data_IF_869841766326
#
_entry.id   IF_869841766326
#
_cell.length_a   1.000
_cell.length_b   1.000
_cell.length_c   1.000
_cell.angle_alpha   90.00
_cell.angle_beta   90.00
_cell.angle_gamma   90.00
#
_symmetry.space_group_name_H-M   'P 1'
#
loop_
_entity.id
_entity.type
_entity.pdbx_description
1 polymer ?
#
# COMPACT_ATOMS: atom_id res chain seq x y z
N UNK A 1 9.45 8.86 -24.96
CA UNK A 1 10.40 9.66 -25.75
C UNK A 1 11.54 8.86 -24.38
N UNK A 2 11.12 7.88 -23.23
CA UNK A 2 11.74 6.99 -22.69
C UNK A 2 12.28 7.69 -21.27
N UNK A 3 12.03 9.44 -21.20
CA UNK A 3 12.75 9.80 -20.22
C UNK A 3 12.23 9.89 -18.38
N UNK A 4 12.72 9.78 -17.75
CA UNK A 4 11.90 9.32 -16.49
C UNK A 4 11.32 10.53 -15.76
N UNK A 5 9.78 10.59 -15.39
CA UNK A 5 8.78 11.93 -15.43
C UNK A 5 8.60 11.93 -13.83
N UNK A 6 8.96 10.91 -13.13
CA UNK A 6 8.95 10.24 -11.74
C UNK A 6 9.72 9.08 -11.35
N UNK A 7 9.98 9.61 -9.51
CA UNK A 7 10.80 8.38 -9.09
C UNK A 7 9.45 8.15 -7.84
N UNK A 8 9.62 6.70 -8.02
CA UNK A 8 8.92 6.55 -6.84
C UNK A 8 10.01 5.52 -5.56
N UNK A 9 9.86 6.23 -4.56
CA UNK A 9 10.26 5.23 -3.41
C UNK A 9 10.05 4.02 -2.71
N UNK A 10 10.39 3.05 -2.43
CA UNK A 10 10.25 1.77 -1.97
C UNK A 10 11.23 0.92 -1.20
N UNK A 11 10.60 0.35 0.10
CA UNK A 11 11.53 -0.45 1.14
C UNK A 11 10.97 -1.42 0.61
N UNK A 12 12.10 -2.55 -0.16
CA UNK A 12 12.06 -3.94 0.39
C UNK A 12 12.63 -4.77 1.10
N UNK A 13 11.78 -5.78 1.88
CA UNK A 13 12.35 -6.40 2.59
C UNK A 13 12.22 -7.45 2.16
N UNK A 14 13.31 -8.62 2.46
CA UNK A 14 13.18 -10.05 1.71
C UNK A 14 13.77 -10.73 3.25
N UNK A 15 13.14 -12.32 3.32
CA UNK A 15 13.77 -12.80 4.42
C UNK A 15 15.18 -13.54 4.41
N UNK A 16 15.71 -13.62 5.02
CA UNK A 16 17.12 -14.15 5.42
C UNK A 16 16.69 -15.69 5.15
N UNK A 17 17.10 -16.13 3.61
CA UNK A 17 17.09 -17.76 4.35
C UNK A 17 18.04 -18.35 4.36
N UNK A 18 18.40 -19.62 4.88
CA UNK A 18 19.53 -20.28 5.30
C UNK A 18 20.58 -20.88 3.69
N UNK A 19 21.91 -20.79 3.91
CA UNK A 19 22.32 -20.89 2.71
C UNK A 19 21.98 -22.39 1.53
N UNK A 20 21.63 -23.34 2.83
CA UNK A 20 21.49 -24.41 2.61
C UNK A 20 19.73 -24.78 2.34
N UNK A 21 19.07 -23.84 2.34
CA UNK A 21 17.56 -23.76 1.73
C UNK A 21 17.10 -23.71 0.68
N UNK A 22 16.41 -24.81 0.50
CA UNK A 22 15.72 -25.09 -1.44
C UNK A 22 14.87 -24.77 -1.38
N UNK A 23 14.35 -23.10 -1.09
CA UNK A 23 13.40 -22.58 -1.30
C UNK A 23 14.28 -21.36 -2.13
N UNK A 24 13.50 -21.24 -3.77
CA UNK A 24 14.02 -20.48 -4.71
C UNK A 24 13.46 -19.24 -4.18
N UNK A 25 13.90 -17.98 -3.79
CA UNK A 25 13.57 -16.34 -3.71
C UNK A 25 12.50 -16.09 -4.87
N UNK A 26 12.70 -16.46 -5.96
CA UNK A 26 11.59 -16.19 -7.27
C UNK A 26 10.39 -16.76 -6.76
N UNK A 27 10.34 -18.31 -5.97
CA UNK A 27 9.07 -18.59 -5.70
C UNK A 27 7.83 -18.29 -4.64
N UNK A 28 9.41 -17.44 -4.07
CA UNK A 28 8.84 -16.73 -2.47
C UNK A 28 7.13 -15.74 -2.93
N UNK A 29 6.67 -16.14 -2.09
CA UNK A 29 5.22 -14.90 -1.99
C UNK A 29 6.12 -13.41 -1.61
N UNK A 30 5.37 -12.35 -2.73
CA UNK A 30 5.69 -10.75 -2.61
C UNK A 30 4.38 -10.25 -2.19
N UNK A 31 4.37 -9.33 -1.24
CA UNK A 31 3.47 -8.09 -1.00
C UNK A 31 3.48 -6.80 -1.11
N UNK A 32 2.91 -5.85 -2.09
CA UNK A 32 3.08 -5.11 -2.46
C UNK A 32 2.46 -3.81 -1.24
N UNK A 33 2.72 -2.75 -0.43
CA UNK A 33 2.20 -2.58 0.83
C UNK A 33 1.69 -1.08 0.17
N UNK A 34 0.97 -0.82 0.83
CA UNK A 34 0.39 0.90 0.54
C UNK A 34 -0.31 1.19 1.59
N UNK A 35 0.34 2.76 2.03
CA UNK A 35 -1.02 3.67 3.39
C UNK A 35 -2.10 3.97 2.30
N UNK A 36 -3.09 4.40 2.90
CA UNK A 36 -3.84 5.33 2.35
C UNK A 36 -3.52 7.10 1.84
N UNK A 37 -4.62 7.73 2.61
CA UNK A 37 -4.47 9.42 2.73
C UNK A 37 -5.57 9.90 1.56
N UNK A 38 -5.38 9.63 0.37
CA UNK A 38 -4.49 9.14 -0.78
C UNK A 38 -3.08 10.01 -0.98
N UNK A 39 -2.39 10.77 0.32
CA UNK A 39 -0.90 11.37 0.16
C UNK A 39 -0.28 10.83 1.42
N UNK A 40 -0.12 9.88 1.76
CA UNK A 40 0.21 9.43 2.74
C UNK A 40 1.52 8.19 1.95
N UNK A 41 2.90 8.48 2.35
CA UNK A 41 3.92 7.57 2.42
C UNK A 41 3.56 6.14 2.69
N UNK A 42 4.10 4.90 2.28
CA UNK A 42 3.93 3.73 3.15
C UNK A 42 4.80 3.13 4.80
N UNK A 43 4.55 4.62 5.88
CA UNK A 43 5.19 4.77 6.49
C UNK A 43 4.63 4.01 8.00
N UNK A 44 3.41 4.27 7.67
CA UNK A 44 2.54 3.43 8.91
C UNK A 44 2.19 1.51 9.12
N UNK A 45 1.92 1.70 7.49
CA UNK A 45 2.38 0.01 7.17
C UNK A 45 3.53 -0.51 7.28
N UNK A 46 4.40 -0.26 6.95
CA UNK A 46 5.97 -0.09 6.95
C UNK A 46 6.59 -0.44 8.30
N UNK A 47 7.03 0.37 9.31
CA UNK A 47 6.95 0.49 10.96
C UNK A 47 5.99 0.66 11.94
N UNK A 48 4.96 1.05 11.73
CA UNK A 48 3.94 1.12 12.96
C UNK A 48 3.08 -0.54 12.60
N UNK A 49 3.15 -1.22 11.52
CA UNK A 49 2.17 -2.57 11.09
C UNK A 49 3.11 -3.85 10.73
N UNK A 50 3.28 -4.30 9.53
CA UNK A 50 3.69 -5.32 9.30
C UNK A 50 4.82 -5.58 8.86
N UNK A 51 5.95 -4.31 8.54
CA UNK A 51 7.48 -4.64 8.56
C UNK A 51 8.19 -4.87 9.68
N UNK A 52 9.27 -5.80 9.18
CA UNK A 52 10.13 -6.75 10.42
C UNK A 52 10.66 -5.84 11.52
N UNK A 53 10.63 -4.22 11.72
CA UNK A 53 10.75 -3.44 12.95
C UNK A 53 9.78 -2.58 12.75
N UNK A 54 9.35 -2.34 14.19
CA UNK A 54 7.97 -1.53 14.65
C UNK A 54 8.58 -0.71 15.59
N UNK A 55 7.79 0.31 15.69
CA UNK A 55 7.76 1.49 16.54
C UNK A 55 8.14 1.36 18.21
N UNK A 56 8.66 1.65 18.93
CA UNK A 56 9.14 1.53 20.27
C UNK A 56 7.41 2.51 20.90
N UNK A 57 6.59 2.10 21.24
CA UNK A 57 5.45 2.68 21.31
C UNK A 57 4.69 1.68 22.80
N UNK A 58 4.02 2.55 23.94
CA UNK A 58 3.19 1.20 24.70
C UNK A 58 2.20 1.21 24.14
N UNK A 59 1.17 0.67 25.52
CA UNK A 59 -0.22 -0.14 24.75
C UNK A 59 -0.96 1.55 24.99
N UNK A 60 -0.59 2.49 25.26
CA UNK A 60 -1.77 3.87 24.53
C UNK A 60 -0.85 4.34 23.34
N UNK A 61 -0.67 4.07 22.96
CA UNK A 61 0.55 4.51 21.79
C UNK A 61 1.30 5.33 21.49
N UNK A 62 2.00 6.11 23.08
CA UNK A 62 3.29 6.92 23.25
C UNK A 62 4.48 6.22 22.96
N UNK A 63 4.79 7.19 22.40
CA UNK A 63 7.00 6.88 22.23
C UNK A 63 7.73 6.59 23.12
N UNK A 64 8.06 5.68 23.46
CA UNK A 64 8.82 5.11 24.93
C UNK A 64 10.35 5.30 24.25
N UNK A 65 11.32 6.12 25.28
CA UNK A 65 12.69 6.84 25.46
C UNK A 65 13.13 5.06 25.38
N UNK A 66 14.66 5.33 25.05
CA UNK A 66 15.27 5.46 23.79
C UNK A 66 14.49 5.71 22.46
N UNK A 67 13.98 6.75 21.82
CA UNK A 67 13.20 6.25 20.90
C UNK A 67 13.69 5.75 19.68
N UNK A 68 12.96 4.73 19.60
CA UNK A 68 13.26 4.26 18.06
C UNK A 68 12.63 3.19 17.38
N UNK A 69 12.86 2.11 17.30
CA UNK A 69 12.33 0.96 16.55
C UNK A 69 12.85 -0.62 17.23
N UNK A 70 11.77 -1.15 17.39
CA UNK A 70 12.36 -2.74 18.19
C UNK A 70 11.96 -3.53 16.96
N UNK A 71 12.46 -4.92 16.70
CA UNK A 71 11.70 -6.34 16.70
C UNK A 71 9.88 -6.49 16.31
N UNK A 72 9.75 -6.48 15.30
CA UNK A 72 8.11 -7.11 15.19
C UNK A 72 8.42 -8.32 15.40
N UNK A 73 7.34 -8.59 16.51
CA UNK A 73 7.27 -10.72 16.61
C UNK A 73 5.97 -10.77 15.20
N UNK A 74 5.20 -10.09 15.00
CA UNK A 74 3.83 -10.24 14.22
C UNK A 74 4.16 -9.76 12.63
N UNK A 75 5.73 -9.73 12.51
CA UNK A 75 5.65 -9.17 10.92
C UNK A 75 5.93 -10.17 10.66
N UNK A 76 5.04 -10.17 8.80
CA UNK A 76 4.46 -11.42 8.07
C UNK A 76 5.76 -11.77 7.01
N UNK A 77 6.97 -11.17 7.64
CA UNK A 77 8.30 -11.29 6.45
C UNK A 77 8.56 -12.73 6.40
N UNK A 78 7.80 -13.86 7.50
CA UNK A 78 8.22 -14.91 7.73
C UNK A 78 7.62 -15.63 6.39
N UNK A 79 6.23 -14.97 6.42
CA UNK A 79 5.13 -15.30 4.58
C UNK A 79 5.63 -15.23 3.52
N UNK A 80 6.24 -14.02 3.45
CA UNK A 80 6.21 -13.06 1.95
C UNK A 80 7.23 -12.30 2.63
N UNK A 81 7.62 -11.65 1.18
CA UNK A 81 8.69 -10.56 0.75
C UNK A 81 8.17 -9.71 0.74
N UNK A 82 8.39 -7.98 1.63
CA UNK A 82 7.70 -7.19 1.78
C UNK A 82 7.82 -5.77 0.91
N UNK A 83 7.09 -5.40 0.22
CA UNK A 83 7.51 -4.17 -0.60
C UNK A 83 6.82 -3.03 -0.15
N UNK A 84 7.09 -1.95 0.86
CA UNK A 84 6.71 -1.01 0.99
C UNK A 84 6.78 0.12 0.06
N UNK A 85 5.24 0.12 -0.53
CA UNK A 85 5.75 1.47 -1.69
C UNK A 85 5.18 2.86 -1.66
N UNK A 86 6.38 3.92 -1.60
CA UNK A 86 5.58 5.31 -1.39
C UNK A 86 4.90 5.91 -2.78
N UNK A 87 3.55 6.22 -2.98
CA UNK A 87 3.23 6.78 -4.59
C UNK A 87 4.02 8.02 -4.52
N UNK A 88 3.48 8.60 -5.67
CA UNK A 88 3.88 9.72 -6.76
C UNK A 88 3.77 11.08 -5.69
N UNK A 89 4.87 11.50 -5.36
CA UNK A 89 4.85 13.22 -3.91
C UNK A 89 3.89 12.41 -2.57
N UNK A 90 4.61 11.28 -2.25
CA UNK A 90 4.77 11.20 -0.86
C UNK A 90 5.78 10.42 -0.36
N UNK A 91 5.90 10.17 0.66
CA UNK A 91 6.95 10.16 0.99
C UNK A 91 8.42 10.73 0.64
N UNK A 92 9.22 10.29 -0.02
CA UNK A 92 10.69 10.27 -1.02
C UNK A 92 10.60 10.69 -2.22
N UNK A 93 9.50 9.86 -2.93
CA UNK A 93 9.05 9.74 -4.08
C UNK A 93 7.86 11.21 -5.03
N UNK A 94 9.11 11.72 -6.24
CA UNK A 94 9.11 12.67 -6.24
C UNK A 94 8.23 12.67 -7.96
N UNK A 95 7.87 13.80 -8.57
CA UNK A 95 7.58 13.90 -10.11
C UNK A 95 8.89 14.36 -10.38
N UNK A 96 9.60 14.64 -11.58
CA UNK A 96 11.03 14.95 -11.99
C UNK A 96 10.44 15.67 -12.79
N UNK A 97 11.55 17.15 -13.01
CA UNK A 97 11.54 18.00 -13.80
C UNK A 97 12.24 17.86 -15.31
N UNK A 98 12.00 18.32 -16.48
CA UNK A 98 12.23 17.90 -17.33
C UNK A 98 13.87 19.17 -17.05
N UNK A 99 15.02 19.00 -18.27
CA UNK A 99 15.70 19.83 -18.49
C UNK A 99 15.68 21.38 -18.33
N UNK A 100 14.69 21.78 -18.68
CA UNK A 100 14.05 23.38 -18.40
C UNK A 100 13.70 23.32 -17.02
N UNK A 101 13.35 22.57 -16.57
CA UNK A 101 12.56 22.68 -15.11
C UNK A 101 11.01 22.90 -14.85
N UNK A 102 10.60 21.81 -16.39
CA UNK A 102 9.16 21.77 -16.42
C UNK A 102 8.96 20.41 -15.75
N UNK A 103 7.57 20.76 -14.81
CA UNK A 103 7.03 19.19 -14.13
C UNK A 103 6.28 18.76 -15.35
N UNK A 104 5.66 17.58 -15.23
CA UNK A 104 4.48 16.96 -16.04
C UNK A 104 3.48 17.24 -15.32
N UNK A 105 2.63 17.45 -16.49
CA UNK A 105 1.11 17.38 -16.10
C UNK A 105 0.79 16.16 -14.65
N UNK A 106 0.19 17.11 -13.81
CA UNK A 106 -0.04 16.43 -12.29
C UNK A 106 -1.08 15.39 -12.75
N UNK A 107 -2.09 15.52 -13.68
CA UNK A 107 -3.17 14.46 -14.30
C UNK A 107 -2.64 13.51 -14.19
N UNK A 108 -1.16 13.05 -14.88
CA UNK A 108 -0.94 11.53 -14.66
C UNK A 108 -0.66 11.21 -13.87
N UNK A 109 -0.82 11.35 -12.38
CA UNK A 109 -0.63 10.85 -11.56
C UNK A 109 -1.84 11.04 -10.30
N UNK A 110 -2.61 11.72 -10.34
CA UNK A 110 -3.52 12.38 -8.88
C UNK A 110 -5.19 12.23 -9.71
N UNK A 111 -5.71 11.90 -9.25
CA UNK A 111 -6.88 11.20 -9.28
C UNK A 111 -6.87 9.47 -9.00
N UNK A 112 -8.01 9.00 -9.04
CA UNK A 112 -8.17 7.07 -8.70
C UNK A 112 -7.61 6.83 -9.51
N UNK A 113 -8.19 7.05 -11.32
CA UNK A 113 -7.46 6.35 -12.11
C UNK A 113 -6.24 6.36 -12.54
N UNK A 114 -5.69 7.71 -12.41
CA UNK A 114 -4.10 8.28 -12.59
C UNK A 114 -3.21 7.64 -11.72
N UNK A 115 -3.82 7.09 -10.43
CA UNK A 115 -3.31 6.43 -9.28
C UNK A 115 -2.76 5.05 -9.92
N UNK A 116 -3.97 4.51 -10.27
CA UNK A 116 -4.00 3.13 -9.95
C UNK A 116 -2.83 3.00 -11.63
N UNK A 117 -2.98 4.01 -12.67
CA UNK A 117 -2.45 3.55 -13.60
C UNK A 117 -1.10 3.84 -13.96
N UNK A 118 -0.45 4.46 -13.69
CA UNK A 118 0.89 5.03 -12.78
C UNK A 118 1.70 3.84 -12.11
N UNK A 119 0.94 3.17 -11.38
CA UNK A 119 1.28 2.28 -10.13
C UNK A 119 1.51 0.70 -10.75
N UNK A 120 0.39 0.25 -11.17
CA UNK A 120 -0.18 -1.12 -12.10
C UNK A 120 1.46 -1.22 -12.99
N UNK A 121 1.73 -0.18 -13.95
CA UNK A 121 2.55 0.10 -14.84
C UNK A 121 3.77 0.09 -14.14
N UNK A 122 4.59 0.80 -12.74
CA UNK A 122 5.25 0.17 -11.85
C UNK A 122 5.26 -0.98 -11.25
N UNK A 123 4.68 -1.71 -10.68
CA UNK A 123 4.59 -2.71 -9.89
C UNK A 123 4.74 -4.17 -11.01
N UNK A 124 3.98 -3.67 -12.50
CA UNK A 124 4.30 -4.65 -13.52
C UNK A 124 5.99 -4.63 -13.81
N UNK A 125 6.92 -2.91 -14.05
CA UNK A 125 8.21 -2.94 -14.16
C UNK A 125 8.95 -3.39 -13.18
N UNK A 126 8.85 -3.15 -11.76
CA UNK A 126 9.17 -3.93 -10.53
C UNK A 126 9.32 -5.37 -10.56
N UNK A 127 8.34 -6.21 -10.45
CA UNK A 127 8.05 -7.66 -10.72
C UNK A 127 9.30 -8.17 -12.02
N UNK A 128 9.14 -7.40 -12.95
CA UNK A 128 9.65 -7.89 -14.19
C UNK A 128 11.59 -7.71 -13.87
N UNK A 129 11.96 -6.53 -13.05
CA UNK A 129 13.18 -5.98 -12.85
C UNK A 129 14.01 -7.25 -11.80
N UNK A 130 12.89 -7.52 -10.78
CA UNK A 130 13.06 -8.30 -10.11
C UNK A 130 13.29 -9.86 -9.98
N UNK A 131 12.81 -10.16 -11.28
CA UNK A 131 12.22 -11.25 -11.82
C UNK A 131 11.56 -12.72 -10.92
N UNK A 132 10.46 -12.02 -10.34
CA UNK A 132 9.45 -12.40 -9.46
C UNK A 132 8.02 -12.84 -10.27
N UNK A 133 8.22 -12.71 -11.57
CA UNK A 133 6.98 -13.08 -12.38
C UNK A 133 6.03 -14.74 -11.50
N UNK A 134 7.38 -15.68 -11.40
CA UNK A 134 6.59 -16.96 -10.47
C UNK A 134 6.49 -16.99 -8.97
N UNK A 135 6.81 -15.97 -8.19
CA UNK A 135 6.41 -15.28 -7.24
C UNK A 135 4.84 -15.52 -6.74
N UNK A 136 4.02 -15.99 -5.99
CA UNK A 136 2.84 -15.71 -4.95
C UNK A 136 2.88 -14.19 -5.31
N UNK A 137 1.70 -13.29 -6.09
CA UNK A 137 1.66 -12.05 -5.64
C UNK A 137 0.40 -11.37 -4.76
N UNK A 138 0.47 -10.59 -3.86
CA UNK A 138 -0.37 -10.21 -3.38
C UNK A 138 0.02 -8.48 -2.87
N UNK A 139 -1.02 -7.88 -2.90
CA UNK A 139 -1.32 -6.37 -2.54
C UNK A 139 -2.06 -6.36 -0.88
N UNK A 140 -1.64 -5.13 -0.57
CA UNK A 140 -2.24 -4.63 0.84
C UNK A 140 -2.49 -3.22 1.02
N UNK A 141 -3.58 -2.78 0.87
CA UNK A 141 -3.82 -1.38 1.40
C UNK A 141 -4.68 -0.89 2.43
N UNK A 142 -4.53 -0.54 3.01
CA UNK A 142 -4.72 0.54 4.46
C UNK A 142 -5.70 1.96 3.96
N UNK A 143 -7.15 1.98 4.43
CA UNK A 143 -7.82 2.93 3.92
C UNK A 143 -8.02 3.62 2.94
N UNK A 144 -7.65 4.80 2.44
CA UNK A 144 -7.36 4.93 0.74
C UNK A 144 -6.76 3.45 0.12
N UNK A 145 -5.79 3.60 0.40
CA UNK A 145 -5.25 2.43 0.27
C UNK A 145 -6.27 1.36 -0.30
N UNK A 146 -6.77 0.63 0.75
CA UNK A 146 -8.13 -0.25 0.23
C UNK A 146 -8.71 -0.13 -1.49
N UNK A 147 -9.04 0.96 -1.57
CA UNK A 147 -9.40 1.35 -3.20
C UNK A 147 -8.44 1.49 -4.01
N UNK A 148 -7.31 1.51 -3.77
CA UNK A 148 -6.18 2.24 -4.41
C UNK A 148 -5.63 -0.23 -4.66
N UNK A 149 -5.84 -0.70 -4.34
CA UNK A 149 -5.57 -2.16 -4.08
C UNK A 149 -6.60 -2.59 -4.60
N UNK A 150 -7.87 -2.14 -5.08
CA UNK A 150 -8.86 -2.83 -5.40
C UNK A 150 -8.94 -2.28 -6.78
N UNK A 151 -8.82 -1.44 -7.09
CA UNK A 151 -8.32 -0.84 -8.66
C UNK A 151 -6.93 -1.37 -9.38
N UNK A 152 -6.42 -1.35 -8.75
CA UNK A 152 -4.83 -2.20 -9.14
C UNK A 152 -4.80 -3.43 -9.14
N UNK A 153 -5.82 -4.38 -8.49
CA UNK A 153 -6.35 -5.72 -8.94
C UNK A 153 -7.14 -5.67 -10.17
N UNK A 154 -8.02 -5.26 -10.52
CA UNK A 154 -8.27 -4.74 -11.94
C UNK A 154 -7.44 -4.51 -12.93
N UNK A 155 -6.69 -3.53 -12.69
CA UNK A 155 -5.65 -3.01 -14.14
C UNK A 155 -4.52 -3.87 -14.39
N UNK A 156 -4.56 -4.37 -13.09
CA UNK A 156 -2.86 -5.49 -13.32
C UNK A 156 -3.45 -6.89 -13.89
N UNK A 157 -4.58 -7.21 -13.70
CA UNK A 157 -5.15 -8.24 -14.31
C UNK A 157 -5.22 -7.79 -16.21
N UNK A 158 -6.53 -6.86 -16.20
CA UNK A 158 -6.59 -6.57 -17.31
C UNK A 158 -6.02 -5.81 -18.39
N UNK A 159 -4.42 -5.12 -17.74
CA UNK A 159 -4.02 -4.35 -18.96
C UNK A 159 -2.53 -4.97 -18.58
N UNK A 160 -2.09 -5.59 -17.67
CA UNK A 160 -0.75 -6.34 -17.68
C UNK A 160 -0.71 -7.71 -17.50
N UNK A 161 -1.85 -8.30 -17.40
CA UNK A 161 -1.64 -9.93 -17.53
C UNK A 161 -1.19 -10.06 -16.49
N UNK A 162 -1.24 -9.53 -15.28
CA UNK A 162 -0.73 -10.28 -13.73
C UNK A 162 -1.39 -10.29 -12.69
N UNK A 163 -2.04 -11.86 -12.68
CA UNK A 163 -2.67 -12.34 -11.59
C UNK A 163 -2.56 -12.07 -10.12
N UNK A 164 -3.28 -12.00 -9.55
CA UNK A 164 -2.66 -11.40 -7.87
C UNK A 164 -3.39 -12.80 -7.33
N UNK A 165 -2.81 -13.64 -6.24
CA UNK A 165 -3.32 -14.50 -5.36
C UNK A 165 -3.98 -14.11 -4.44
N UNK A 166 -4.18 -12.88 -3.92
CA UNK A 166 -4.68 -11.92 -3.26
C UNK A 166 -4.73 -10.71 -3.07
N UNK A 167 -5.95 -10.21 -2.45
CA UNK A 167 -6.02 -8.56 -1.92
C UNK A 167 -6.30 -8.45 -0.37
N UNK A 168 -5.65 -7.43 0.36
CA UNK A 168 -5.89 -7.57 1.43
C UNK A 168 -6.05 -6.43 2.09
N UNK A 169 -7.43 -5.63 2.50
CA UNK A 169 -8.12 -4.87 2.90
C UNK A 169 -7.69 -4.33 4.23
N UNK A 170 -7.18 -3.16 4.69
CA UNK A 170 -7.10 -2.86 6.06
C UNK A 170 -7.98 -1.30 6.40
N UNK A 171 -9.16 -1.87 7.12
CA UNK A 171 -9.96 -0.49 7.42
C UNK A 171 -9.51 -0.14 6.03
N UNK A 172 -10.31 -0.19 5.30
CA UNK A 172 -10.71 0.59 3.75
C UNK A 172 -11.52 1.68 3.77
N UNK A 173 -11.57 2.85 3.58
CA UNK A 173 -12.18 3.75 3.08
C UNK A 173 -13.48 3.63 2.58
N UNK A 174 -14.65 3.85 2.94
CA UNK A 174 -15.56 3.77 2.00
C UNK A 174 -15.67 4.73 1.07
N UNK A 175 -15.31 5.31 0.25
CA UNK A 175 -15.33 6.01 -0.75
C UNK A 175 -16.71 5.93 -1.22
N UNK A 176 -17.96 5.79 -0.89
CA UNK A 176 -19.57 6.63 -1.60
C UNK A 176 -19.07 5.33 -2.94
N UNK A 177 -18.76 4.04 -3.13
CA UNK A 177 -18.92 3.38 -4.27
C UNK A 177 -20.33 2.98 -4.87
N UNK A 178 -21.02 3.37 -3.58
CA UNK A 178 -22.59 3.48 -3.68
C UNK A 178 -23.67 4.63 -3.43
N UNK A 179 -23.16 5.51 -3.52
CA UNK A 179 -23.57 6.63 -3.93
C UNK A 179 -24.37 6.76 -4.76
N UNK A 180 -25.61 6.15 -4.21
CA UNK A 180 -26.90 6.84 -5.02
C UNK A 180 -27.14 8.11 -5.04
N UNK A 181 -26.48 8.79 -5.44
CA UNK A 181 -26.52 10.46 -5.51
C UNK A 181 -28.44 10.92 -5.49
N UNK A 182 -28.88 10.86 -4.37
CA UNK A 182 -30.44 10.93 -4.16
C UNK A 182 -30.28 12.65 -2.83
N UNK A 183 -29.09 12.34 -2.55
CA UNK A 183 -28.42 13.83 -1.18
C UNK A 183 -29.57 12.93 -0.17
N UNK A 184 -29.78 12.23 0.59
CA UNK A 184 -30.68 11.53 1.51
C UNK A 184 -29.04 10.79 2.13
N UNK A 185 -28.45 11.27 2.97
CA UNK A 185 -28.05 10.48 4.01
C UNK A 185 -28.37 9.49 4.67
N UNK A 186 -28.27 8.14 4.01
CA UNK A 186 -29.01 6.89 4.43
C UNK A 186 -29.19 7.00 5.63
N UNK A 187 -30.56 6.99 5.71
CA UNK A 187 -30.95 6.05 7.39
C UNK A 187 -30.51 5.18 7.78
N UNK A 188 -30.25 3.83 6.46
CA UNK A 188 -29.19 2.27 6.59
C UNK A 188 -28.03 2.67 6.79
N UNK A 189 -26.80 4.09 6.52
CA UNK A 189 -26.12 3.63 7.17
C UNK A 189 -25.87 4.20 8.46
N UNK A 190 -26.38 6.03 8.65
CA UNK A 190 -26.87 6.15 10.07
C UNK A 190 -27.37 4.72 10.90
N UNK A 191 -27.66 4.30 10.65
CA UNK A 191 -28.32 2.59 11.54
C UNK A 191 -27.03 2.31 11.99
N UNK A 192 -26.17 1.05 10.49
CA UNK A 192 -25.44 0.65 10.77
C UNK A 192 -24.35 1.13 11.56
N UNK A 193 -23.85 2.19 11.74
CA UNK A 193 -23.33 3.08 12.36
C UNK A 193 -23.18 3.07 13.85
N UNK A 194 -24.88 2.98 14.75
CA UNK A 194 -25.22 2.53 15.65
C UNK A 194 -24.89 1.90 17.00
N UNK A 195 -24.75 1.01 16.47
CA UNK A 195 -23.84 -0.03 17.40
C UNK A 195 -22.21 0.27 17.64
N UNK A 196 -21.43 0.82 16.33
CA UNK A 196 -20.12 1.40 16.63
C UNK A 196 -20.11 2.48 17.50
N UNK A 197 -21.34 3.71 17.70
CA UNK A 197 -21.47 4.62 18.38
C UNK A 197 -21.48 4.46 19.25
N UNK A 198 -22.67 3.51 20.45
CA UNK A 198 -22.67 2.94 21.34
C UNK A 198 -21.58 2.27 21.85
N UNK A 199 -20.77 1.31 20.94
CA UNK A 199 -19.48 0.55 21.53
C UNK A 199 -18.50 1.88 22.07
N UNK A 200 -18.24 3.74 21.30
CA UNK A 200 -17.15 4.28 21.48
C UNK A 200 -17.83 4.92 22.38
N UNK A 201 -19.34 5.12 22.69
CA UNK A 201 -19.68 5.70 23.89
C UNK A 201 -19.47 5.43 25.15
N UNK A 202 -19.48 3.94 25.24
CA UNK A 202 -19.55 2.93 26.36
C UNK A 202 -18.05 3.29 26.81
N UNK A 203 -17.00 3.15 26.01
CA UNK A 203 -15.94 3.28 25.92
C UNK A 203 -15.44 4.59 26.94
N UNK A 204 -15.71 5.87 26.45
CA UNK A 204 -15.32 7.33 26.74
C UNK A 204 -15.91 7.12 28.10
#
# INVERSE_FOLDING_TARGET
DGKPIASLYYTDYKRNLPKASDVNESHRPIILSFNGGPGSGSLWMHIGYTGPRVLKIDDEGFPIQPYGVKTNPYSIIDAADIVFVCPVNTGYSRMLADKKGNYPDRKKFFGINADIKYLATWINTFITRKNRWESPKYIIGESYGGTRVMGLSYELQSSHWMYLNGVIMVSPADYKLLEFDDGQEDAIDSSLHLPYYAATAWYH
#
